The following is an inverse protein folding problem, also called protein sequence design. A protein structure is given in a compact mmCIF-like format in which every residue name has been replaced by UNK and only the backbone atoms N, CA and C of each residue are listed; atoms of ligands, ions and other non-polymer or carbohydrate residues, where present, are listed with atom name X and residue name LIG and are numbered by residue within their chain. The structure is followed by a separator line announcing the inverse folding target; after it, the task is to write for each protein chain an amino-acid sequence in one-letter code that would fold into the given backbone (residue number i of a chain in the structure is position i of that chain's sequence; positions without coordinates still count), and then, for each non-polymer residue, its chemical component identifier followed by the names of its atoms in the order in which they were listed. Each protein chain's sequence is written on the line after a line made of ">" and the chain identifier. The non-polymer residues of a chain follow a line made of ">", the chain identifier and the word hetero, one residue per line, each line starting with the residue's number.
data_IF_521568519527
#
_entry.id   IF_521568519527
#
_cell.length_a   1.000
_cell.length_b   1.000
_cell.length_c   1.000
_cell.angle_alpha   90.00
_cell.angle_beta   90.00
_cell.angle_gamma   90.00
#
_symmetry.space_group_name_H-M   'P 1'
#
loop_
_entity.id
_entity.type
_entity.pdbx_description
1 polymer ?
#
# COMPACT_ATOMS: atom_id res chain seq x y z
N UNK A 1 -5.43 0.23 9.19
CA UNK A 1 -3.87 0.60 9.36
C UNK A 1 -4.07 1.73 9.08
N UNK A 2 -3.86 2.98 9.72
CA UNK A 2 -3.29 4.37 10.29
C UNK A 2 -2.16 4.84 8.92
N UNK A 3 -2.18 5.53 8.49
CA UNK A 3 -1.24 6.01 7.57
C UNK A 3 0.84 6.08 8.66
N UNK A 4 0.69 6.43 9.69
CA UNK A 4 1.39 6.46 10.45
C UNK A 4 2.34 4.97 10.82
N UNK A 5 1.08 4.43 10.91
CA UNK A 5 1.58 2.87 10.88
C UNK A 5 1.95 2.30 9.60
N UNK A 6 1.59 2.59 8.93
CA UNK A 6 2.02 1.71 7.51
C UNK A 6 3.33 2.81 7.03
N UNK A 7 3.84 4.37 7.39
CA UNK A 7 5.20 4.73 7.54
C UNK A 7 5.82 3.68 8.20
N UNK A 8 5.54 3.16 9.31
CA UNK A 8 6.64 2.42 10.44
C UNK A 8 6.87 1.32 9.74
N UNK A 9 5.74 0.84 9.05
CA UNK A 9 5.94 -0.89 8.65
C UNK A 9 6.93 -0.72 7.40
N UNK A 10 6.66 0.58 6.73
CA UNK A 10 7.76 0.78 5.20
C UNK A 10 8.95 0.62 5.47
N UNK A 11 9.54 1.28 6.34
CA UNK A 11 10.90 2.17 6.72
C UNK A 11 11.53 0.87 7.89
N UNK A 12 10.90 -0.11 9.00
CA UNK A 12 11.00 -0.77 9.78
C UNK A 12 11.53 -2.26 8.93
N UNK A 13 10.30 -2.70 8.22
CA UNK A 13 9.91 -4.26 7.83
C UNK A 13 9.96 -4.16 6.61
N UNK A 14 9.45 -2.91 5.64
CA UNK A 14 9.36 -3.70 4.17
C UNK A 14 10.75 -3.47 3.48
N UNK A 15 11.27 -2.07 3.82
CA UNK A 15 12.35 -0.94 2.94
C UNK A 15 13.72 -2.42 2.99
N UNK A 16 14.02 -2.90 4.32
CA UNK A 16 15.38 -3.53 4.60
C UNK A 16 15.19 -4.70 3.38
N UNK A 17 13.94 -5.26 3.02
CA UNK A 17 13.79 -6.44 1.99
C UNK A 17 14.07 -5.88 0.64
N UNK A 18 13.78 -4.59 0.45
CA UNK A 18 13.54 -4.14 -0.59
C UNK A 18 15.20 -4.20 -1.53
N UNK A 19 15.41 -4.68 -2.80
CA UNK A 19 16.36 -4.37 -3.54
C UNK A 19 16.14 -3.12 -4.76
N UNK A 20 17.17 -2.41 -5.20
CA UNK A 20 16.86 -1.50 -6.22
C UNK A 20 16.82 -2.21 -7.33
N UNK A 21 15.43 -1.51 -8.17
CA UNK A 21 14.71 -1.76 -9.06
C UNK A 21 13.69 -2.53 -8.77
N UNK A 22 13.42 -2.90 -7.18
CA UNK A 22 12.25 -3.73 -6.76
C UNK A 22 10.86 -2.82 -7.02
N UNK A 23 9.80 -3.08 -7.46
CA UNK A 23 8.15 -2.46 -7.56
C UNK A 23 7.69 -2.72 -6.18
N UNK A 24 6.84 -1.62 -5.40
CA UNK A 24 6.42 -1.73 -4.35
C UNK A 24 4.44 -1.70 -4.87
N UNK A 25 4.28 -2.26 -5.22
CA UNK A 25 2.58 -2.54 -5.45
C UNK A 25 1.59 -2.21 -4.43
N UNK A 26 0.82 -1.27 -4.00
CA UNK A 26 -0.12 -0.98 -2.59
C UNK A 26 -1.52 -0.51 -3.63
N UNK A 27 -2.06 -1.24 -2.30
CA UNK A 27 -3.93 -0.78 -2.82
C UNK A 27 -3.66 0.85 -2.51
N UNK A 28 -4.69 1.52 -3.41
CA UNK A 28 -5.09 3.09 -3.55
C UNK A 28 -5.60 3.66 -1.88
N UNK A 29 -5.79 2.51 -1.02
CA UNK A 29 -5.96 3.23 -0.01
C UNK A 29 -5.42 4.52 0.29
N UNK A 30 -5.99 5.76 1.06
CA UNK A 30 -5.36 7.12 1.13
C UNK A 30 -3.91 6.48 2.37
N UNK A 31 -4.41 5.95 3.42
CA UNK A 31 -3.63 5.44 4.27
C UNK A 31 -2.36 4.71 3.75
N UNK A 32 -1.96 4.62 2.53
CA UNK A 32 -0.95 4.35 2.01
C UNK A 32 0.04 5.38 1.22
N UNK A 33 -1.13 6.22 0.80
CA UNK A 33 -0.46 7.32 0.20
C UNK A 33 0.25 8.94 1.15
N UNK A 34 1.06 8.29 2.31
CA UNK A 34 1.88 8.88 2.71
C UNK A 34 3.54 9.08 2.85
N UNK A 35 3.51 10.62 2.42
CA UNK A 35 4.48 10.71 1.86
C UNK A 35 6.59 9.76 2.78
N UNK A 36 6.19 9.99 4.02
CA UNK A 36 6.73 9.15 5.17
C UNK A 36 7.35 7.73 4.21
N UNK A 37 6.20 6.64 3.54
CA UNK A 37 6.40 6.03 3.28
C UNK A 37 6.91 5.78 2.16
N UNK A 38 6.82 6.71 1.24
CA UNK A 38 7.57 6.86 -0.35
C UNK A 38 8.99 6.79 0.09
N UNK A 39 9.23 7.90 0.77
CA UNK A 39 11.00 8.10 1.29
C UNK A 39 11.47 7.12 1.72
N UNK A 40 10.67 5.83 2.55
CA UNK A 40 11.60 5.10 3.03
C UNK A 40 11.44 3.56 1.59
N UNK A 41 10.91 3.76 1.11
CA UNK A 41 10.68 2.80 -0.22
C UNK A 41 11.87 3.55 -1.13
N UNK A 42 11.70 4.41 -1.49
CA UNK A 42 12.89 5.43 -2.96
C UNK A 42 14.08 5.14 -2.22
N UNK A 43 14.37 5.37 -1.03
CA UNK A 43 15.72 5.15 -0.16
C UNK A 43 16.41 4.00 -0.30
N UNK A 44 16.02 2.62 -0.42
CA UNK A 44 16.11 1.41 -0.65
C UNK A 44 16.92 1.60 -2.43
N UNK A 45 15.93 2.66 -2.87
CA UNK A 45 16.15 2.11 -4.51
C UNK A 45 15.07 1.26 -5.33
N UNK A 46 14.21 1.52 -4.80
CA UNK A 46 12.99 1.01 -5.23
C UNK A 46 11.71 1.82 -5.70
N UNK A 47 10.55 1.15 -6.65
CA UNK A 47 9.69 2.48 -6.62
C UNK A 47 8.30 2.03 -6.18
N UNK A 48 7.30 2.86 -6.19
CA UNK A 48 5.76 2.59 -5.26
C UNK A 48 4.78 2.87 -6.53
N UNK A 49 3.63 2.05 -6.77
CA UNK A 49 2.76 1.40 -7.65
C UNK A 49 1.38 1.65 -6.69
N UNK A 50 0.71 2.16 -7.52
CA UNK A 50 -0.73 1.92 -6.59
C UNK A 50 -1.79 1.29 -7.74
N UNK A 51 -2.21 0.32 -7.23
CA UNK A 51 -3.45 -0.25 -8.17
C UNK A 51 -4.30 0.82 -8.42
N UNK A 52 -5.53 0.69 -9.36
CA UNK A 52 -6.15 1.56 -9.87
C UNK A 52 -7.40 1.53 -8.99
N UNK A 53 -8.27 2.68 -9.00
CA UNK A 53 -9.18 2.90 -8.04
C UNK A 53 -9.92 1.42 -8.08
N UNK A 54 -10.52 1.03 -6.82
CA UNK A 54 -11.30 -0.37 -6.65
C UNK A 54 -12.44 -0.30 -7.63
N UNK A 55 -12.67 -1.08 -8.62
CA UNK A 55 -14.49 -0.95 -9.62
C UNK A 55 -15.10 -1.89 -8.77
N UNK A 56 -16.24 -1.16 -8.58
CA UNK A 56 -16.90 -2.11 -7.22
C UNK A 56 -17.86 -3.01 -7.55
N UNK A 57 -17.37 -3.41 -8.76
CA UNK A 57 -17.72 -5.05 -9.62
C UNK A 57 -17.20 -6.20 -7.94
N UNK A 58 -15.96 -6.01 -7.88
CA UNK A 58 -14.95 -6.85 -7.18
C UNK A 58 -14.82 -7.31 -5.56
N UNK A 59 -15.84 -6.75 -5.23
CA UNK A 59 -15.89 -6.25 -3.32
C UNK A 59 -16.46 -7.24 -2.89
N UNK A 60 -15.86 -8.28 -2.05
CA UNK A 60 -16.47 -9.54 -1.25
C UNK A 60 -17.55 -9.00 -0.23
N UNK A 61 -17.23 -7.76 0.47
CA UNK A 61 -17.90 -6.75 1.11
C UNK A 61 -19.43 -6.72 0.85
N UNK A 62 -19.64 -6.76 -0.88
CA UNK A 62 -20.91 -5.84 -1.09
C UNK A 62 -22.22 -7.76 -0.93
N UNK A 63 -21.61 -8.96 -1.02
CA UNK A 63 -22.56 -10.29 -1.12
C UNK A 63 -22.48 -10.34 0.51
N UNK A 64 -22.11 -9.95 1.60
CA UNK A 64 -23.08 -9.91 2.82
C UNK A 64 -23.99 -8.83 3.37
N UNK A 65 -24.14 -8.14 2.46
CA UNK A 65 -25.25 -6.91 3.31
C UNK A 65 -26.66 -7.05 2.54
N UNK A 66 -26.29 -8.12 1.22
CA UNK A 66 -27.47 -8.24 0.53
C UNK A 66 -28.33 -10.14 0.81
N UNK A 67 -27.78 -10.46 1.94
CA UNK A 67 -28.82 -11.85 2.30
C UNK A 67 -29.54 -11.45 4.19
N UNK A 68 -29.21 -10.43 4.07
CA UNK A 68 -30.24 -10.08 5.29
C UNK A 68 -31.84 -9.66 5.07
#
# INVERSE_FOLDING_TARGET
>A
MTGEWFAAYAEHVLAPTLRVGDIVILDNLPAHKVAAACQAIEAAGARMLFLPPYSPDFSLRRKYRELG
#
